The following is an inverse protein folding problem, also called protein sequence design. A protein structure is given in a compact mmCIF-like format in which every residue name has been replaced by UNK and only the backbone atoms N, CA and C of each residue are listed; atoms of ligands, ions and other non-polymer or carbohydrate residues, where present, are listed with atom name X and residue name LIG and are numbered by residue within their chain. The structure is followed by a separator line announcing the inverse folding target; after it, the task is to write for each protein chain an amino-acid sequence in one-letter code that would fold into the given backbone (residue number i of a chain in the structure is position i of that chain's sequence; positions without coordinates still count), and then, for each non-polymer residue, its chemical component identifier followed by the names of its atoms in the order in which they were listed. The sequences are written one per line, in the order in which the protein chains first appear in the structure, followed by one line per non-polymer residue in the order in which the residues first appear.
data_IF_523420428226
#
_entry.id   IF_523420428226
#
_cell.length_a   1.000
_cell.length_b   1.000
_cell.length_c   1.000
_cell.angle_alpha   90.00
_cell.angle_beta   90.00
_cell.angle_gamma   90.00
#
_symmetry.space_group_name_H-M   'P 1'
#
loop_
_entity.id
_entity.type
_entity.pdbx_description
1 polymer ?
#
# COMPACT_ATOMS: atom_id res chain seq x y z
N UNK A 1 -21.39 35.61 -7.55
CA UNK A 1 -21.42 34.59 -6.60
C UNK A 1 -21.37 33.10 -7.31
N UNK A 2 -22.17 32.63 -8.09
CA UNK A 2 -22.06 32.13 -9.13
C UNK A 2 -20.68 31.01 -9.49
N UNK A 3 -19.41 32.00 -9.80
CA UNK A 3 -18.54 31.67 -10.83
C UNK A 3 -17.51 31.37 -9.66
N UNK A 4 -17.84 31.41 -8.76
CA UNK A 4 -16.37 30.85 -7.51
C UNK A 4 -16.95 29.34 -6.92
N UNK A 5 -18.47 29.25 -6.94
CA UNK A 5 -18.92 27.51 -6.88
C UNK A 5 -18.75 26.70 -7.98
N UNK A 6 -18.54 27.24 -9.21
CA UNK A 6 -18.27 26.41 -10.32
C UNK A 6 -16.31 26.16 -10.54
N UNK A 7 -15.76 27.31 -9.61
CA UNK A 7 -14.32 27.03 -9.48
C UNK A 7 -13.97 25.96 -8.22
N UNK A 8 -14.87 25.59 -7.67
CA UNK A 8 -14.49 24.98 -6.07
C UNK A 8 -15.05 24.08 -6.21
N UNK A 9 -15.61 23.41 -7.30
CA UNK A 9 -16.17 22.20 -7.58
C UNK A 9 -15.27 21.42 -8.74
N UNK A 10 -14.84 22.61 -9.78
CA UNK A 10 -13.41 21.58 -10.36
C UNK A 10 -12.27 21.43 -9.64
N UNK A 11 -11.96 21.84 -8.55
CA UNK A 11 -10.68 22.00 -8.33
C UNK A 11 -11.19 20.88 -6.82
N UNK A 12 -12.36 20.69 -6.15
CA UNK A 12 -12.64 19.41 -5.73
C UNK A 12 -12.45 17.96 -6.85
N UNK A 13 -12.81 18.23 -7.69
CA UNK A 13 -13.11 16.84 -8.81
C UNK A 13 -11.50 16.91 -9.11
N UNK A 14 -10.68 17.46 -9.33
CA UNK A 14 -9.17 17.57 -9.83
C UNK A 14 -8.62 16.58 -8.57
N UNK A 15 -9.09 17.02 -7.24
CA UNK A 15 -8.45 16.81 -5.60
C UNK A 15 -8.89 15.27 -5.80
N UNK A 16 -9.75 14.72 -6.01
CA UNK A 16 -10.71 13.55 -6.06
C UNK A 16 -9.96 12.54 -7.04
N UNK A 17 -9.83 13.09 -8.29
CA UNK A 17 -9.77 12.23 -9.13
C UNK A 17 -7.36 12.06 -8.85
N UNK A 18 -6.90 12.90 -9.08
CA UNK A 18 -5.21 12.91 -8.09
C UNK A 18 -5.21 11.81 -7.30
N UNK A 19 -6.54 11.86 -5.96
CA UNK A 19 -6.48 10.81 -4.52
C UNK A 19 -6.50 9.42 -5.47
N UNK A 20 -7.92 9.28 -6.24
CA UNK A 20 -7.75 7.82 -7.15
C UNK A 20 -6.69 7.43 -7.70
N UNK A 21 -6.04 8.08 -8.56
CA UNK A 21 -4.74 7.64 -9.26
C UNK A 21 -4.05 7.28 -8.38
N UNK A 22 -3.31 8.28 -7.20
CA UNK A 22 -2.29 7.92 -6.04
C UNK A 22 -3.05 6.61 -5.86
N UNK A 23 -3.63 6.38 -5.23
CA UNK A 23 -4.23 4.89 -4.25
C UNK A 23 -4.49 3.73 -5.15
N UNK A 24 -4.58 4.26 -6.34
CA UNK A 24 -4.27 3.07 -7.62
C UNK A 24 -2.70 2.48 -7.29
N UNK A 25 -1.97 3.60 -7.59
CA UNK A 25 -0.32 3.37 -7.71
C UNK A 25 0.08 2.71 -6.26
N UNK A 26 -0.13 3.13 -5.22
CA UNK A 26 -0.18 2.49 -3.96
C UNK A 26 -0.76 1.10 -3.82
N UNK A 27 -1.69 0.92 -4.58
CA UNK A 27 -2.56 -0.44 -4.47
C UNK A 27 -1.21 -1.38 -5.53
N UNK A 28 -0.73 -0.99 -6.14
CA UNK A 28 0.27 -1.57 -7.42
C UNK A 28 1.35 -1.75 -6.52
N UNK A 29 1.84 -0.89 -5.57
CA UNK A 29 3.00 -0.76 -4.96
C UNK A 29 3.16 -2.04 -3.58
N UNK A 30 2.14 -2.29 -3.18
CA UNK A 30 1.97 -2.96 -1.79
C UNK A 30 1.47 -4.53 -2.89
N UNK A 31 1.26 -4.94 -4.33
CA UNK A 31 1.35 -5.95 -4.70
C UNK A 31 2.96 -6.28 -4.68
N UNK A 32 3.73 -5.35 -5.28
CA UNK A 32 5.29 -5.51 -5.16
C UNK A 32 5.81 -6.45 -3.88
N UNK A 33 5.32 -5.40 -3.15
CA UNK A 33 5.98 -5.56 -1.28
C UNK A 33 5.19 -7.19 -1.02
N UNK A 34 4.08 -7.61 -1.71
CA UNK A 34 3.77 -9.05 -1.44
C UNK A 34 4.57 -10.19 -2.14
N UNK A 35 4.41 -9.59 -3.51
CA UNK A 35 5.89 -10.98 -4.47
C UNK A 35 7.05 -10.48 -3.22
N UNK A 36 7.56 -9.72 -2.86
CA UNK A 36 8.95 -9.75 -2.42
C UNK A 36 8.91 -10.39 -1.10
N UNK A 37 7.38 -10.15 -0.01
CA UNK A 37 7.20 -11.14 0.77
C UNK A 37 7.58 -12.54 0.53
N UNK A 38 6.57 -13.41 -0.58
CA UNK A 38 6.69 -14.88 -1.13
C UNK A 38 7.98 -15.19 -1.02
N UNK A 39 9.11 -14.11 -2.06
CA UNK A 39 10.38 -14.58 -1.88
C UNK A 39 11.24 -14.70 -0.88
N UNK A 40 10.97 -14.04 0.02
CA UNK A 40 11.33 -13.89 1.51
C UNK A 40 11.29 -15.25 2.32
N UNK A 41 9.97 -15.80 2.04
CA UNK A 41 9.04 -16.83 2.36
C UNK A 41 9.93 -18.03 1.97
N UNK A 42 10.25 -18.08 0.77
CA UNK A 42 11.10 -19.06 0.23
C UNK A 42 12.39 -19.06 0.19
N UNK A 43 13.06 -18.18 0.82
CA UNK A 43 14.36 -18.16 1.08
C UNK A 43 14.62 -18.66 2.32
N UNK A 44 13.45 -17.98 3.46
CA UNK A 44 13.50 -18.43 4.76
C UNK A 44 13.50 -20.19 4.68
N UNK A 45 12.39 -20.93 4.12
CA UNK A 45 12.23 -21.90 4.12
C UNK A 45 13.58 -22.72 3.81
N UNK A 46 14.52 -22.20 2.51
CA UNK A 46 15.57 -23.09 1.76
C UNK A 46 16.84 -23.03 3.34
N UNK A 47 16.42 -21.86 3.89
CA UNK A 47 17.71 -21.48 4.73
C UNK A 47 17.42 -21.87 6.57
N UNK A 48 16.55 -22.27 6.34
CA UNK A 48 15.72 -22.42 7.78
C UNK A 48 16.73 -23.45 8.35
N UNK A 49 17.43 -23.92 8.20
CA UNK A 49 19.06 -24.66 9.13
C UNK A 49 19.70 -23.54 9.19
N UNK A 50 19.68 -22.62 9.14
CA UNK A 50 20.71 -21.23 9.07
C UNK A 50 20.38 -20.29 9.95
N UNK A 51 20.95 -19.44 10.37
CA UNK A 51 20.69 -18.48 11.27
C UNK A 51 20.30 -17.52 10.42
N UNK A 52 20.79 -17.44 9.45
CA UNK A 52 20.04 -16.28 8.32
C UNK A 52 18.34 -16.20 7.79
N UNK A 53 18.13 -17.96 8.26
CA UNK A 53 17.06 -18.59 8.12
C UNK A 53 15.93 -17.46 9.03
N UNK A 54 16.45 -17.70 10.35
CA UNK A 54 15.84 -17.20 11.27
C UNK A 54 15.50 -15.44 11.20
N UNK A 55 16.38 -15.22 10.34
CA UNK A 55 16.65 -13.35 10.51
C UNK A 55 15.61 -12.91 9.50
N UNK A 56 15.74 -14.22 8.27
CA UNK A 56 14.73 -13.78 7.18
C UNK A 56 12.85 -13.99 7.66
N UNK A 57 13.17 -14.82 8.22
CA UNK A 57 11.37 -15.14 9.22
C UNK A 57 11.02 -13.78 10.30
N UNK A 58 11.70 -13.43 10.85
CA UNK A 58 11.87 -11.99 11.45
C UNK A 58 11.18 -10.88 10.43
N UNK A 59 11.80 -10.89 9.18
CA UNK A 59 12.23 -9.67 8.14
C UNK A 59 10.96 -9.78 7.29
N UNK A 60 10.65 -11.26 7.37
CA UNK A 60 9.00 -11.42 6.77
C UNK A 60 8.07 -11.16 7.86
N UNK A 61 7.83 -10.98 8.79
CA UNK A 61 6.97 -10.44 9.89
C UNK A 61 6.86 -9.45 9.80
N UNK A 62 7.73 -8.40 9.76
CA UNK A 62 8.16 -7.00 9.50
C UNK A 62 7.25 -6.15 8.39
N UNK A 63 8.03 -6.90 7.24
CA UNK A 63 7.02 -6.82 5.94
C UNK A 63 5.58 -7.33 5.95
N UNK A 64 5.43 -7.99 6.14
CA UNK A 64 3.74 -8.42 6.62
C UNK A 64 2.98 -7.82 6.96
N UNK A 65 3.36 -7.15 8.25
CA UNK A 65 2.83 -6.04 9.36
C UNK A 65 2.68 -4.88 8.56
N UNK A 66 4.03 -4.34 7.71
CA UNK A 66 3.60 -3.01 7.37
C UNK A 66 2.84 -3.25 5.94
N UNK A 67 2.63 -4.09 4.87
CA UNK A 67 1.56 -4.25 4.21
C UNK A 67 0.02 -4.21 4.90
N UNK A 68 -0.32 -5.06 5.95
CA UNK A 68 -1.47 -4.80 6.34
C UNK A 68 -1.72 -3.14 6.99
N UNK A 69 -0.73 -2.71 7.51
CA UNK A 69 -0.56 -1.08 7.79
C UNK A 69 -1.03 -0.12 6.83
N UNK A 70 -0.45 -0.71 5.67
CA UNK A 70 -0.83 0.18 4.30
C UNK A 70 -1.85 -0.07 4.27
N UNK A 71 -2.70 -1.28 3.88
CA UNK A 71 -3.85 -1.35 3.59
C UNK A 71 -4.35 -0.79 4.24
N UNK A 72 -4.53 -1.28 5.40
CA UNK A 72 -5.49 0.09 6.62
C UNK A 72 -5.92 0.88 6.16
N UNK A 73 -4.68 1.65 5.80
CA UNK A 73 -4.71 3.06 5.38
C UNK A 73 -5.25 3.30 4.11
N UNK A 74 -4.88 2.31 3.48
CA UNK A 74 -5.64 3.18 2.28
C UNK A 74 -6.69 2.33 1.98
N UNK A 75 -7.55 1.68 2.47
CA UNK A 75 -9.24 1.62 2.67
C UNK A 75 -9.81 2.64 3.44
N UNK A 76 -9.46 3.13 4.63
CA UNK A 76 -9.82 4.32 4.97
C UNK A 76 -9.93 5.61 4.48
N UNK A 77 -8.73 5.95 3.28
CA UNK A 77 -8.24 6.83 2.26
C UNK A 77 -9.75 6.56 1.32
N UNK A 78 -10.12 5.03 1.19
CA UNK A 78 -10.68 4.88 -0.42
C UNK A 78 -12.52 5.66 0.06
N UNK A 79 -12.45 4.72 1.31
CA UNK A 79 -13.82 5.10 1.55
C UNK A 79 -13.90 6.70 2.46
N UNK A 80 -13.60 7.24 2.23
CA UNK A 80 -13.21 9.02 2.28
C UNK A 80 -13.51 9.77 0.93
N UNK A 81 -12.89 8.97 -0.27
CA UNK A 81 -13.51 9.13 -1.51
C UNK A 81 -15.12 9.97 -1.98
N UNK A 82 -15.25 11.40 -2.00
CA UNK A 82 -16.60 11.25 -2.32
C UNK A 82 -17.06 11.14 -3.90
#
# INVERSE_FOLDING_TARGET
MKTNVKLTEQEIKKRTNNTSILLTKIKQEIKVLELILINIKIATAKLNHLDSGKALEATADIIHNSIQKINSAVEKINDNIP
#
